data_IF_920030428821
#
_entry.id   IF_920030428821
#
_cell.length_a   1.000
_cell.length_b   1.000
_cell.length_c   1.000
_cell.angle_alpha   90.00
_cell.angle_beta   90.00
_cell.angle_gamma   90.00
#
_symmetry.space_group_name_H-M   'P 1'
#
loop_
_entity.id
_entity.type
_entity.pdbx_description
1 polymer ?
#
# COMPACT_ATOMS: atom_id res chain seq x y z
N UNK A 1 6.60 -11.27 0.58
CA UNK A 1 7.64 -10.70 0.26
C UNK A 1 7.61 -9.18 0.71
N UNK A 2 8.42 -8.86 1.27
CA UNK A 2 9.04 -7.32 2.28
C UNK A 2 9.97 -6.69 1.40
N UNK A 3 9.19 -5.60 0.83
CA UNK A 3 9.96 -4.38 0.14
C UNK A 3 10.51 -3.48 0.97
N UNK A 4 11.26 -3.23 1.64
CA UNK A 4 12.26 -2.31 2.50
C UNK A 4 12.90 -1.28 2.00
N UNK A 5 12.35 -0.21 1.67
CA UNK A 5 12.98 0.78 0.23
C UNK A 5 13.58 2.50 1.75
N UNK A 6 13.69 2.18 2.91
CA UNK A 6 13.79 3.25 3.97
C UNK A 6 15.57 3.42 3.76
N UNK A 7 16.04 2.52 3.00
CA UNK A 7 17.74 3.02 2.73
C UNK A 7 18.12 2.92 1.13
N UNK A 8 16.89 3.52 0.69
CA UNK A 8 17.28 3.67 -0.98
C UNK A 8 17.44 4.81 -1.41
N UNK A 9 18.56 5.36 -2.34
CA UNK A 9 19.19 6.48 -3.02
C UNK A 9 18.34 6.98 -3.37
N UNK A 10 17.67 8.00 -3.76
CA UNK A 10 17.11 8.72 -5.10
C UNK A 10 17.94 8.99 -6.09
N UNK A 11 17.52 8.57 -7.45
CA UNK A 11 16.04 9.38 -7.62
C UNK A 11 15.18 8.33 -7.88
N UNK A 12 15.26 7.09 -8.46
CA UNK A 12 14.68 6.17 -8.90
C UNK A 12 13.23 5.25 -8.15
N UNK A 13 11.66 5.97 -8.80
CA UNK A 13 10.94 5.09 -8.17
C UNK A 13 10.83 3.70 -8.02
N UNK A 14 10.89 2.56 -7.03
CA UNK A 14 11.31 1.63 -7.01
C UNK A 14 10.36 0.73 -7.38
N UNK A 15 8.88 1.07 -7.97
CA UNK A 15 7.64 1.17 -8.31
C UNK A 15 7.70 0.48 -10.10
N UNK A 16 8.63 1.33 -10.39
CA UNK A 16 8.81 0.91 -12.20
C UNK A 16 9.69 -0.68 -12.15
N UNK A 17 10.39 -0.86 -10.81
CA UNK A 17 10.98 -2.55 -10.85
C UNK A 17 9.69 -3.39 -10.36
N UNK A 18 8.67 -3.18 -9.89
CA UNK A 18 7.24 -3.95 -9.85
C UNK A 18 6.23 -4.32 -10.64
N UNK A 19 6.97 -4.27 -12.05
CA UNK A 19 5.62 -3.96 -13.48
C UNK A 19 5.24 -5.42 -13.51
N UNK A 20 5.80 -6.62 -12.83
CA UNK A 20 5.41 -8.31 -13.09
C UNK A 20 4.91 -8.91 -12.56
N UNK A 21 3.56 -9.03 -13.06
CA UNK A 21 2.50 -9.72 -11.73
C UNK A 21 3.04 -10.67 -10.70
N UNK A 22 2.76 -10.35 -9.95
CA UNK A 22 3.32 -11.18 -8.64
C UNK A 22 2.03 -12.04 -7.87
N UNK A 23 0.86 -12.74 -8.75
CA UNK A 23 0.26 -13.84 -8.39
C UNK A 23 0.14 -14.60 -6.84
N UNK A 24 1.02 -14.85 -6.54
CA UNK A 24 0.99 -15.73 -5.56
C UNK A 24 1.71 -14.66 -3.91
N UNK A 25 1.64 -13.37 -4.52
CA UNK A 25 2.15 -12.88 -3.21
C UNK A 25 0.88 -12.67 -2.05
N UNK A 26 1.47 -12.77 -0.79
CA UNK A 26 0.86 -12.55 0.30
C UNK A 26 1.12 -11.75 1.30
N UNK A 27 1.89 -11.23 1.06
CA UNK A 27 2.17 -10.38 2.16
C UNK A 27 3.14 -9.08 1.30
N UNK A 28 2.42 -7.55 1.70
CA UNK A 28 3.48 -6.35 1.23
C UNK A 28 3.72 -5.59 1.99
N UNK A 29 5.01 -5.29 2.09
CA UNK A 29 5.49 -3.84 3.15
C UNK A 29 5.91 -3.17 2.17
N UNK A 30 5.57 -1.58 1.93
CA UNK A 30 6.49 -0.39 1.67
C UNK A 30 6.73 0.40 2.11
N UNK A 31 8.14 0.61 2.86
CA UNK A 31 8.33 1.63 3.90
C UNK A 31 9.52 2.23 3.15
N UNK A 32 9.07 3.65 3.29
CA UNK A 32 10.25 4.86 2.60
C UNK A 32 9.72 5.76 3.32
N UNK A 33 11.11 7.14 3.04
CA UNK A 33 11.24 8.29 3.93
C UNK A 33 10.26 9.43 3.17
N UNK A 34 8.97 8.83 2.40
CA UNK A 34 8.20 9.57 2.03
C UNK A 34 8.46 10.84 0.59
N UNK A 35 9.74 10.90 0.05
CA UNK A 35 10.22 11.52 -0.45
C UNK A 35 10.23 10.99 -2.37
N UNK A 36 10.16 9.94 -2.30
CA UNK A 36 9.74 8.68 -3.30
C UNK A 36 8.00 8.80 -3.61
N UNK A 37 7.23 9.28 -2.87
CA UNK A 37 5.55 9.25 -2.80
C UNK A 37 5.16 10.95 -3.24
N UNK A 38 4.83 10.68 -4.68
CA UNK A 38 4.14 11.65 -5.09
C UNK A 38 2.53 11.16 -4.97
N UNK A 39 2.29 12.84 -4.20
CA UNK A 39 0.89 13.28 -3.53
C UNK A 39 0.45 12.53 -2.66
N UNK A 40 0.85 11.07 -1.65
CA UNK A 40 0.15 10.19 -1.47
C UNK A 40 -0.11 9.11 -2.44
N UNK A 41 0.10 9.29 -3.46
CA UNK A 41 -0.55 8.49 -4.35
C UNK A 41 0.48 6.81 -4.78
N UNK A 42 0.01 5.29 -4.14
CA UNK A 42 0.25 4.34 -4.43
C UNK A 42 0.38 4.22 -6.08
N UNK A 43 1.29 3.96 -6.92
CA UNK A 43 1.33 4.01 -8.80
C UNK A 43 0.74 2.71 -8.67
N UNK A 44 0.01 1.96 -9.85
CA UNK A 44 -0.28 0.59 -10.09
C UNK A 44 1.30 -0.43 -10.45
N UNK A 45 1.02 -1.12 -9.42
CA UNK A 45 2.14 -2.03 -9.26
C UNK A 45 1.56 -3.08 -9.88
N UNK A 46 2.51 -4.55 -9.82
CA UNK A 46 1.98 -5.98 -10.22
C UNK A 46 1.20 -5.98 -11.39
N UNK A 47 1.50 -5.07 -12.69
CA UNK A 47 1.17 -4.72 -13.79
C UNK A 47 -0.67 -4.57 -13.96
N UNK A 48 -0.53 -4.18 -12.52
CA UNK A 48 -2.10 -3.62 -12.30
C UNK A 48 -3.17 -4.65 -12.12
N UNK A 49 -2.89 -6.01 -11.59
CA UNK A 49 -3.32 -7.19 -11.13
C UNK A 49 -3.00 -6.72 -9.60
N UNK A 50 -4.45 -7.11 -8.99
CA UNK A 50 -4.15 -7.55 -7.14
C UNK A 50 -3.64 -8.82 -6.94
N UNK A 51 -2.78 -9.07 -6.32
CA UNK A 51 -2.17 -10.45 -5.69
C UNK A 51 -3.09 -10.90 -4.43
N UNK A 52 -2.91 -11.91 -4.32
CA UNK A 52 -3.75 -12.60 -3.12
C UNK A 52 -3.62 -11.89 -1.85
N UNK A 53 -2.95 -10.79 -1.71
CA UNK A 53 -2.92 -10.11 -0.28
C UNK A 53 -3.41 -10.36 0.59
N UNK A 54 -2.72 -10.33 1.75
CA UNK A 54 -3.62 -10.93 3.22
C UNK A 54 -2.53 -9.83 4.08
N UNK A 55 -1.34 -9.36 4.17
CA UNK A 55 -0.53 -8.39 4.81
C UNK A 55 -0.46 -7.11 3.74
N UNK A 56 -0.90 -5.95 4.42
CA UNK A 56 -0.04 -5.05 3.78
C UNK A 56 0.29 -3.94 4.54
N UNK A 57 1.32 -3.15 4.75
CA UNK A 57 2.02 -2.17 4.95
C UNK A 57 2.45 -0.97 4.31
N UNK A 58 2.04 -0.29 4.81
CA UNK A 58 2.48 1.17 3.63
C UNK A 58 2.58 2.63 4.61
N UNK A 59 3.83 2.97 4.40
CA UNK A 59 4.34 4.33 4.95
C UNK A 59 4.00 5.41 3.83
N UNK A 60 3.46 6.46 4.24
CA UNK A 60 3.38 7.79 3.57
C UNK A 60 2.19 7.67 2.49
N UNK A 61 1.59 6.78 2.22
CA UNK A 61 0.70 6.34 1.17
C UNK A 61 -0.36 6.58 1.40
N UNK A 62 -1.42 7.24 0.94
CA UNK A 62 -2.64 7.96 1.47
C UNK A 62 -4.07 7.49 0.41
N UNK A 63 -3.70 7.29 -0.68
CA UNK A 63 -4.36 6.62 -2.07
C UNK A 63 -4.01 5.23 -2.39
N UNK A 64 -4.93 4.40 -3.84
CA UNK A 64 -4.29 3.27 -3.97
C UNK A 64 -5.51 3.07 -4.88
N UNK A 65 -4.89 2.52 -5.87
CA UNK A 65 -6.23 2.03 -7.15
C UNK A 65 -7.53 1.23 -6.14
N UNK A 66 -8.21 1.62 -7.11
CA UNK A 66 -10.13 1.01 -6.76
C UNK A 66 -10.01 -0.61 -6.17
N UNK A 67 -9.35 -1.12 -7.23
CA UNK A 67 -9.24 -2.58 -7.09
C UNK A 67 -8.31 -3.00 -6.30
N UNK A 68 -7.37 -2.13 -5.73
CA UNK A 68 -6.36 -2.95 -4.85
C UNK A 68 -6.66 -3.19 -3.26
N UNK A 69 -6.33 -3.54 -2.21
CA UNK A 69 -6.46 -4.20 -0.93
C UNK A 69 -7.54 -4.94 -0.47
N UNK A 70 -8.06 -5.88 -1.41
CA UNK A 70 -9.44 -6.24 -0.90
C UNK A 70 -8.83 -7.69 0.22
N UNK A 71 -9.75 -8.30 0.99
CA UNK A 71 -9.70 -9.33 1.68
C UNK A 71 -8.73 -9.39 3.14
N UNK A 72 -8.24 -8.29 3.08
CA UNK A 72 -6.81 -8.21 3.87
C UNK A 72 -7.36 -9.04 5.54
N UNK A 73 -5.89 -9.22 6.02
CA UNK A 73 -6.04 -9.84 7.50
C UNK A 73 -5.15 -9.01 8.36
N UNK A 74 -4.21 -8.36 7.69
CA UNK A 74 -3.46 -7.31 8.49
C UNK A 74 -3.07 -6.22 7.68
N UNK A 75 -3.56 -4.76 8.40
CA UNK A 75 -2.85 -3.60 7.86
C UNK A 75 -2.17 -2.84 8.60
N UNK A 76 -0.98 -2.39 8.14
CA UNK A 76 -0.57 -0.90 8.65
C UNK A 76 -0.33 0.70 7.50
N UNK A 77 -0.76 1.15 8.26
CA UNK A 77 -0.45 2.56 7.29
C UNK A 77 0.08 3.71 8.30
N UNK A 78 1.06 3.85 7.63
CA UNK A 78 2.36 4.38 8.63
C UNK A 78 2.57 5.84 8.19
N UNK A 79 2.62 6.93 8.92
CA UNK A 79 3.72 8.32 8.84
C UNK A 79 2.79 9.01 7.66
N UNK A 80 1.41 8.71 7.87
CA UNK A 80 0.52 8.82 6.56
C UNK A 80 0.43 10.66 6.49
N UNK A 81 0.22 11.28 5.36
CA UNK A 81 0.24 12.90 5.24
C UNK A 81 -1.12 13.43 5.59
N UNK A 82 -1.09 14.34 6.79
CA UNK A 82 -2.32 14.90 7.06
C UNK A 82 -3.02 15.07 6.10
N UNK A 83 -3.03 16.23 5.27
CA UNK A 83 -3.60 16.59 4.28
C UNK A 83 -4.11 16.10 2.87
N UNK A 84 -3.48 14.63 2.85
CA UNK A 84 -4.00 14.08 1.91
C UNK A 84 -4.32 12.28 2.37
N UNK A 85 -4.80 12.32 3.80
CA UNK A 85 -5.59 10.93 4.27
C UNK A 85 -7.15 11.05 3.95
N UNK A 86 -7.49 9.97 3.34
CA UNK A 86 -8.97 9.52 2.85
C UNK A 86 -9.72 10.29 4.49
N UNK A 87 -10.74 10.65 4.08
CA UNK A 87 -11.99 10.55 4.99
C UNK A 87 -12.18 9.94 5.83
N UNK A 88 -12.86 9.86 7.16
CA UNK A 88 -13.49 8.62 7.60
C UNK A 88 -14.29 7.54 6.78
N UNK A 89 -15.26 8.13 6.17
CA UNK A 89 -16.26 7.65 5.24
C UNK A 89 -15.05 6.37 4.43
N UNK A 90 -14.35 7.40 3.55
CA UNK A 90 -13.66 6.34 2.25
C UNK A 90 -12.57 5.28 3.36
N UNK A 91 -12.09 5.78 4.47
CA UNK A 91 -11.75 4.91 5.18
C UNK A 91 -12.63 3.70 5.51
N UNK A 92 -13.61 3.89 5.98
CA UNK A 92 -14.77 2.99 6.14
C UNK A 92 -14.58 1.96 5.19
N UNK A 93 -15.34 2.68 3.89
CA UNK A 93 -15.67 1.53 2.89
C UNK A 93 -14.50 0.85 2.22
N UNK A 94 -13.46 1.53 2.64
CA UNK A 94 -11.98 0.56 2.55
C UNK A 94 -12.40 -0.52 3.41
N UNK A 95 -12.51 -0.64 4.85
CA UNK A 95 -12.05 -1.10 5.54
C UNK A 95 -13.71 -2.85 5.31
N UNK A 96 -15.00 -2.10 4.47
CA UNK A 96 -15.77 -3.11 4.19
C UNK A 96 -15.17 -4.12 3.31
N UNK A 97 -14.23 -3.80 2.48
CA UNK A 97 -13.74 -4.36 1.20
C UNK A 97 -12.90 -5.90 2.25
N UNK A 98 -12.37 -5.53 3.52
CA UNK A 98 -11.64 -6.92 4.18
C UNK A 98 -12.27 -7.21 5.27
N UNK A 99 -13.27 -8.06 5.26
CA UNK A 99 -13.83 -8.31 6.20
C UNK A 99 -13.30 -9.71 7.42
N UNK A 100 -11.99 -9.73 6.40
CA UNK A 100 -11.30 -10.71 7.48
C UNK A 100 -10.49 -10.03 8.07
N UNK A 101 -10.52 -8.74 7.99
CA UNK A 101 -9.10 -7.82 8.83
C UNK A 101 -9.15 -8.10 10.56
N UNK A 102 -8.51 -8.67 11.08
CA UNK A 102 -7.76 -8.62 12.42
C UNK A 102 -6.97 -7.96 12.62
N UNK A 103 -6.15 -7.24 12.14
CA UNK A 103 -5.19 -6.05 12.65
C UNK A 103 -5.24 -5.13 11.85
N UNK A 104 -5.46 -3.88 12.61
CA UNK A 104 -5.05 -2.35 12.25
C UNK A 104 -4.26 -1.58 12.84
N UNK A 105 -3.46 -1.19 12.11
CA UNK A 105 -2.50 0.08 12.90
C UNK A 105 -3.15 0.92 11.92
N UNK A 106 -2.80 2.96 12.17
CA UNK A 106 -3.14 3.78 11.44
C UNK A 106 -2.30 4.58 12.16
#
# INVERSE_FOLDING_TARGET
FHLCADSWYFPSPIYNLLVDPAPSLVGLSILTRGGQVNGGFLPPIFAGEMPLLREVALEHFTSWPTNYFHNLSSLYLLNQVFFSRPTTLAFLDFLENSPRLQKLAV
#
